data_IF_391481585556
#
_entry.id   IF_391481585556
#
_cell.length_a   1.000
_cell.length_b   1.000
_cell.length_c   1.000
_cell.angle_alpha   90.00
_cell.angle_beta   90.00
_cell.angle_gamma   90.00
#
_symmetry.space_group_name_H-M   'P 1'
#
loop_
_entity.id
_entity.type
_entity.pdbx_description
1 polymer ?
#
# COMPACT_ATOMS: atom_id res chain seq x y z
N UNK A 1 -7.05 7.70 16.19
CA UNK A 1 -6.67 7.96 15.13
C UNK A 1 -6.50 6.13 14.64
N UNK A 2 -7.32 5.95 13.85
CA UNK A 2 -7.19 4.04 13.56
C UNK A 2 -6.44 3.82 12.18
N UNK A 3 -5.74 3.04 11.99
CA UNK A 3 -4.80 2.64 10.66
C UNK A 3 -5.63 1.31 10.36
N UNK A 4 -6.14 1.60 9.43
CA UNK A 4 -6.40 0.15 8.24
C UNK A 4 -5.44 -0.39 7.68
N UNK A 5 -5.01 -1.49 7.23
CA UNK A 5 -3.86 -1.99 6.17
C UNK A 5 -4.52 -2.70 5.88
N UNK A 6 -4.59 -3.05 4.45
CA UNK A 6 -4.97 -3.38 2.75
C UNK A 6 -3.52 -4.33 2.57
N UNK A 7 -3.77 -5.23 1.81
CA UNK A 7 -3.23 -6.03 0.40
C UNK A 7 -3.01 -5.17 0.07
N UNK A 8 -2.25 -4.61 -0.81
CA UNK A 8 -2.13 -3.74 -2.36
C UNK A 8 -2.25 -5.12 -3.51
N UNK A 9 -2.41 -5.17 -4.22
CA UNK A 9 -3.05 -6.06 -5.34
C UNK A 9 -1.51 -6.20 -6.06
N UNK A 10 -1.18 -7.35 -6.23
CA UNK A 10 0.31 -7.73 -6.95
C UNK A 10 0.60 -6.96 -8.60
N UNK A 11 -0.97 -6.52 -8.66
CA UNK A 11 -1.01 -5.47 -10.25
C UNK A 11 -0.43 -4.26 -9.66
N UNK A 12 -0.22 -3.91 -8.61
CA UNK A 12 -0.07 -2.48 -8.41
C UNK A 12 1.36 -2.25 -8.40
N UNK A 13 2.41 -3.04 -8.80
CA UNK A 13 3.48 -2.78 -8.90
C UNK A 13 4.01 -3.31 -10.30
N UNK A 14 2.45 -2.84 -10.90
CA UNK A 14 2.68 -2.73 -12.96
C UNK A 14 1.83 -1.37 -13.08
N UNK A 15 3.04 -0.50 -13.22
CA UNK A 15 2.93 0.97 -13.94
C UNK A 15 1.82 1.92 -13.11
N UNK A 16 2.30 3.08 -12.67
CA UNK A 16 2.15 4.21 -12.73
C UNK A 16 1.90 4.35 -11.41
N UNK A 17 3.02 5.57 -10.75
CA UNK A 17 2.30 6.61 -10.21
C UNK A 17 0.97 7.19 -10.87
N UNK A 18 0.00 7.29 -10.34
CA UNK A 18 -0.83 7.95 -11.28
C UNK A 18 -0.35 9.04 -11.68
N UNK A 19 0.24 9.01 -12.90
CA UNK A 19 0.32 10.39 -14.05
C UNK A 19 -0.16 11.31 -13.77
N UNK A 20 -0.02 12.60 -13.22
CA UNK A 20 -0.81 13.60 -12.64
C UNK A 20 -1.61 14.00 -14.08
N UNK A 21 -3.36 14.01 -14.19
CA UNK A 21 -3.82 13.82 -15.54
C UNK A 21 -3.21 15.23 -16.00
N UNK A 22 -2.20 15.26 -16.95
CA UNK A 22 -2.24 16.53 -18.01
C UNK A 22 -3.36 16.41 -18.35
N UNK A 23 -4.33 17.78 -18.21
CA UNK A 23 -5.61 18.57 -19.01
C UNK A 23 -5.29 18.50 -20.37
N UNK A 24 -6.03 18.43 -20.81
CA UNK A 24 -6.99 18.65 -22.07
C UNK A 24 -7.66 17.89 -22.79
N UNK A 25 -9.12 17.56 -22.54
CA UNK A 25 -10.24 17.42 -23.07
C UNK A 25 -11.15 18.06 -22.63
N UNK A 26 -12.25 19.04 -23.02
CA UNK A 26 -13.37 19.49 -23.05
C UNK A 26 -13.98 19.22 -22.51
N UNK A 27 -13.95 19.57 -21.38
CA UNK A 27 -15.12 20.03 -20.45
C UNK A 27 -16.56 18.56 -19.60
N UNK A 28 -15.46 17.89 -19.77
CA UNK A 28 -16.05 16.56 -18.66
C UNK A 28 -15.06 16.38 -17.27
N UNK A 29 -16.18 16.71 -15.96
CA UNK A 29 -15.21 16.32 -15.39
C UNK A 29 -15.19 14.60 -14.93
N UNK A 30 -13.57 14.31 -14.89
CA UNK A 30 -13.69 12.55 -14.43
C UNK A 30 -14.49 12.37 -13.46
N UNK A 31 -15.57 11.72 -14.17
CA UNK A 31 -16.61 11.23 -12.89
C UNK A 31 -16.12 9.85 -12.42
N UNK A 32 -15.01 9.76 -12.35
CA UNK A 32 -14.24 8.78 -11.94
C UNK A 32 -13.78 8.79 -10.51
N UNK A 33 -13.80 9.36 -8.85
CA UNK A 33 -13.08 9.47 -8.03
C UNK A 33 -12.08 8.32 -8.29
N UNK A 34 -10.95 8.35 -8.24
CA UNK A 34 -10.07 7.59 -8.30
C UNK A 34 -10.50 6.90 -7.17
N UNK A 35 -10.67 5.23 -7.72
CA UNK A 35 -11.35 3.85 -6.56
C UNK A 35 -10.29 3.40 -6.46
N UNK A 36 -8.87 3.63 -5.48
CA UNK A 36 -8.42 3.05 -4.94
C UNK A 36 -8.99 1.47 -4.43
N UNK A 37 -8.98 0.52 -5.11
CA UNK A 37 -8.83 -0.53 -4.96
C UNK A 37 -7.98 -1.09 -3.58
N UNK A 38 -8.84 -0.82 -2.31
CA UNK A 38 -7.81 -1.36 -1.53
C UNK A 38 -8.62 -2.93 -1.62
N UNK A 39 -6.81 -4.03 -1.41
CA UNK A 39 -7.38 -5.57 -1.34
C UNK A 39 -7.94 -5.69 -0.47
N UNK A 40 -7.74 -6.96 0.18
CA UNK A 40 -8.31 -7.20 1.40
C UNK A 40 -7.89 -6.68 2.94
N UNK A 41 -8.37 -5.99 3.64
CA UNK A 41 -8.44 -5.65 5.10
C UNK A 41 -7.70 -7.05 5.86
N UNK A 42 -6.05 -6.41 5.99
CA UNK A 42 -5.57 -7.34 7.26
C UNK A 42 -6.13 -7.18 8.43
N UNK A 43 -5.87 -5.98 8.60
CA UNK A 43 -6.31 -5.54 10.41
C UNK A 43 -6.38 -3.79 10.27
N UNK A 44 -6.84 -3.63 11.68
CA UNK A 44 -6.78 -2.00 12.31
C UNK A 44 -5.53 -1.78 13.21
N UNK A 45 -5.27 -0.95 13.02
CA UNK A 45 -4.10 -0.70 14.09
C UNK A 45 -4.21 0.56 14.69
N UNK A 46 -3.56 0.93 15.77
CA UNK A 46 -3.65 2.18 16.62
C UNK A 46 -2.43 3.27 16.17
N UNK A 47 -1.10 2.33 15.29
CA UNK A 47 0.03 3.07 14.85
C UNK A 47 0.59 2.21 14.02
N UNK A 48 1.15 3.11 13.24
CA UNK A 48 1.65 2.54 12.18
C UNK A 48 2.95 1.88 12.14
N UNK A 49 3.55 1.59 13.54
CA UNK A 49 4.77 0.57 13.73
C UNK A 49 4.20 -0.64 14.06
N UNK A 50 2.69 -0.62 14.69
CA UNK A 50 2.07 -2.13 15.19
C UNK A 50 1.85 -2.65 13.87
N UNK A 51 0.93 -2.15 12.56
CA UNK A 51 0.91 -2.40 11.26
C UNK A 51 2.24 -2.67 10.47
N UNK A 52 3.29 -2.34 11.10
CA UNK A 52 4.21 -2.67 10.02
C UNK A 52 5.23 -3.50 11.01
N UNK A 53 5.16 -4.43 12.06
CA UNK A 53 5.69 -5.21 12.97
C UNK A 53 4.42 -6.42 12.54
N UNK A 54 3.00 -5.94 12.13
CA UNK A 54 2.01 -7.20 12.20
C UNK A 54 3.21 -7.94 10.56
N UNK A 55 2.97 -6.74 9.79
CA UNK A 55 3.45 -7.33 8.19
C UNK A 55 4.30 -8.49 8.17
N UNK A 56 5.72 -7.51 9.21
CA UNK A 56 6.95 -8.45 9.47
C UNK A 56 6.49 -9.78 9.86
N UNK A 57 5.63 -9.92 10.87
CA UNK A 57 5.65 -11.08 11.63
C UNK A 57 5.21 -11.90 10.76
N UNK A 58 3.97 -11.47 10.16
CA UNK A 58 3.33 -12.08 8.98
C UNK A 58 4.42 -12.62 7.63
N UNK A 59 5.01 -11.95 7.54
CA UNK A 59 6.12 -12.43 6.65
C UNK A 59 7.47 -13.92 6.84
N UNK A 60 7.57 -13.59 8.32
CA UNK A 60 8.10 -14.35 9.27
C UNK A 60 7.51 -15.82 9.15
N UNK A 61 6.30 -15.90 9.27
CA UNK A 61 5.52 -17.06 9.33
C UNK A 61 5.68 -17.56 8.01
N UNK A 62 5.74 -16.90 7.29
CA UNK A 62 5.81 -17.41 5.77
C UNK A 62 7.49 -17.95 5.04
N UNK A 63 8.48 -17.88 6.41
CA UNK A 63 9.54 -17.94 5.84
C UNK A 63 9.74 -16.94 4.69
N UNK A 64 9.73 -15.66 5.35
CA UNK A 64 10.07 -15.29 4.06
C UNK A 64 11.13 -13.56 4.91
N UNK A 65 12.40 -13.71 4.37
CA UNK A 65 13.16 -12.70 5.59
C UNK A 65 12.62 -11.24 4.73
N UNK A 66 12.32 -10.09 5.10
CA UNK A 66 12.92 -9.10 4.71
C UNK A 66 13.96 -8.04 4.37
N UNK A 67 14.48 -7.91 3.58
CA UNK A 67 15.97 -7.40 3.15
C UNK A 67 15.52 -6.02 2.72
N UNK A 68 14.35 -5.61 2.55
CA UNK A 68 14.37 -4.34 1.99
C UNK A 68 12.81 -3.83 2.97
N UNK A 69 12.84 -2.19 2.86
CA UNK A 69 11.20 -1.72 3.52
C UNK A 69 11.25 -0.40 2.85
N UNK A 70 10.50 0.21 1.88
CA UNK A 70 10.22 1.55 1.80
C UNK A 70 8.28 1.51 1.87
N UNK A 71 8.79 3.07 1.82
CA UNK A 71 7.16 3.62 2.42
C UNK A 71 7.17 5.33 1.75
N UNK A 72 5.93 5.43 1.02
CA UNK A 72 5.54 6.86 0.19
C UNK A 72 4.11 6.69 0.30
N UNK A 73 3.70 8.21 0.57
CA UNK A 73 2.74 8.81 0.21
C UNK A 73 2.10 8.41 -0.65
N UNK A 74 0.96 7.67 -0.50
CA UNK A 74 -0.04 7.33 -2.18
C UNK A 74 -0.25 8.42 -3.33
N UNK A 75 -0.65 9.63 -2.25
CA UNK A 75 -1.17 10.97 -2.69
C UNK A 75 -1.17 11.68 -1.71
N UNK A 76 -0.62 13.22 -2.37
CA UNK A 76 -0.46 14.31 -1.10
C UNK A 76 -1.92 14.42 -0.44
N UNK A 77 -3.27 14.48 -0.87
CA UNK A 77 -4.20 14.69 -0.71
C UNK A 77 -5.42 13.34 0.17
N UNK A 78 -4.83 12.49 -0.28
CA UNK A 78 -5.05 11.18 1.01
C UNK A 78 -4.43 10.39 2.07
N UNK A 79 -4.40 10.42 2.94
CA UNK A 79 -4.11 9.96 4.07
C UNK A 79 -3.64 8.33 3.79
N UNK A 80 -3.37 8.12 2.98
CA UNK A 80 -3.19 6.96 2.84
C UNK A 80 -1.47 6.84 2.31
N UNK A 81 -0.71 5.82 3.14
CA UNK A 81 0.49 5.52 2.54
C UNK A 81 0.57 3.92 2.16
N UNK A 82 1.39 4.10 0.96
CA UNK A 82 1.69 2.55 0.39
C UNK A 82 3.03 2.63 1.09
N UNK A 83 3.47 0.92 1.65
CA UNK A 83 4.34 0.29 2.24
C UNK A 83 4.50 -0.83 0.75
N UNK A 84 6.04 -0.57 0.61
CA UNK A 84 6.74 -2.04 -0.36
C UNK A 84 7.81 -2.66 0.71
N UNK A 85 7.86 -3.83 1.03
CA UNK A 85 8.52 -5.42 1.30
C UNK A 85 9.13 -5.63 0.31
N UNK A 86 10.78 -5.86 0.21
CA UNK A 86 11.22 -6.78 -0.25
C UNK A 86 12.15 -7.57 0.50
N UNK A 87 11.04 -9.04 0.07
CA UNK A 87 11.49 -10.16 0.75
C UNK A 87 11.94 -10.87 -0.02
N UNK A 88 13.32 -12.33 0.81
CA UNK A 88 13.76 -12.94 0.40
C UNK A 88 13.20 -14.32 0.61
N UNK A 89 12.86 -15.02 0.34
CA UNK A 89 12.50 -16.64 0.39
C UNK A 89 13.47 -17.63 0.53
N UNK A 90 13.33 -18.76 1.09
CA UNK A 90 14.49 -19.90 0.98
C UNK A 90 15.11 -20.21 -0.26
N UNK A 91 13.90 -20.25 -1.26
CA UNK A 91 14.60 -20.40 -2.84
C UNK A 91 15.48 -19.77 -2.52
N UNK A 92 16.22 -18.56 -1.81
CA UNK A 92 16.62 -17.15 -2.94
C UNK A 92 15.75 -16.62 -2.94
N UNK A 93 14.87 -16.65 -3.90
CA UNK A 93 13.49 -15.98 -4.92
C UNK A 93 13.53 -14.73 -4.22
N UNK A 94 13.44 -13.71 -4.58
CA UNK A 94 12.97 -12.04 -4.41
C UNK A 94 11.99 -11.77 -4.53
N UNK A 95 11.21 -11.47 -3.71
CA UNK A 95 9.87 -11.22 -4.11
C UNK A 95 9.02 -9.37 -3.41
N UNK A 96 8.61 -8.55 -4.06
CA UNK A 96 8.18 -7.43 -3.69
C UNK A 96 6.87 -7.67 -3.15
N UNK A 97 6.01 -7.33 -1.94
CA UNK A 97 5.16 -7.30 -1.43
C UNK A 97 5.11 -5.87 -0.88
N UNK A 98 3.68 -5.32 -1.37
CA UNK A 98 3.26 -3.70 -1.58
C UNK A 98 1.86 -3.87 -0.26
N UNK A 99 1.71 -2.99 0.73
CA UNK A 99 0.57 -2.64 1.33
C UNK A 99 -0.05 -1.30 1.01
N UNK A 100 -0.90 -1.00 1.82
CA UNK A 100 -1.89 0.43 2.13
C UNK A 100 -2.04 0.72 3.26
N UNK A 101 -1.60 1.86 4.11
CA UNK A 101 -1.95 2.13 5.53
C UNK A 101 -2.99 3.27 5.21
N UNK A 102 -4.09 2.60 5.35
CA UNK A 102 -5.24 4.13 5.52
C UNK A 102 -5.48 4.55 6.94
N UNK A 103 -5.35 5.59 7.39
CA UNK A 103 -5.63 6.61 8.24
C UNK A 103 -6.81 6.98 8.43
N UNK A 104 -7.69 6.46 9.39
CA UNK A 104 -9.20 7.23 9.57
C UNK A 104 -8.65 8.20 10.10
N UNK A 105 -8.75 9.66 9.96
CA UNK A 105 -8.98 10.74 10.54
C UNK A 105 -10.34 10.93 10.30
N UNK A 106 -11.24 9.95 11.58
CA UNK A 106 -12.81 10.41 11.62
C UNK A 106 -13.38 12.10 12.02
N UNK A 107 -14.04 12.15 10.57
CA UNK A 107 -14.58 13.21 10.40
C UNK A 107 -15.60 13.77 11.48
#
# INVERSE_FOLDING_TARGET
MTIELYDAPAKANQSGHPESPISNIQGELPNEEPTLDFGDLLGSFDSREEAIAFIKDQLAEQSQEVTDSHSAPFDEYTHVEWLTFTTRTADQQTQNKSYYLVTDEGY
#
